data_IF_628104612568
#
_entry.id   IF_628104612568
#
_cell.length_a   1.000
_cell.length_b   1.000
_cell.length_c   1.000
_cell.angle_alpha   90.00
_cell.angle_beta   90.00
_cell.angle_gamma   90.00
#
_symmetry.space_group_name_H-M   'P 1'
#
loop_
_entity.id
_entity.type
_entity.pdbx_description
1 polymer ?
#
# COMPACT_ATOMS: atom_id res chain seq x y z
N UNK A 1 10.02 -14.81 -14.98
CA UNK A 1 10.39 -14.28 -13.46
C UNK A 1 9.14 -12.64 -12.98
N UNK A 2 8.73 -13.33 -11.91
CA UNK A 2 7.69 -12.46 -11.54
C UNK A 2 7.37 -11.09 -11.04
N UNK A 3 7.61 -10.55 -11.51
CA UNK A 3 8.86 -8.51 -10.85
C UNK A 3 7.18 -8.19 -10.34
N UNK A 4 7.56 -8.59 -8.92
CA UNK A 4 6.67 -7.32 -7.93
C UNK A 4 7.83 -6.06 -8.30
N UNK A 5 6.92 -5.00 -8.33
CA UNK A 5 7.78 -4.01 -8.30
C UNK A 5 7.87 -3.08 -6.97
N UNK A 6 9.04 -2.88 -6.60
CA UNK A 6 9.54 -2.09 -5.05
C UNK A 6 8.46 -0.62 -5.25
N UNK A 7 8.22 -0.55 -4.31
CA UNK A 7 7.56 0.75 -4.15
C UNK A 7 8.62 1.97 -3.03
N UNK A 8 9.31 3.08 -3.59
CA UNK A 8 9.63 4.07 -2.50
C UNK A 8 8.68 5.12 -2.90
N UNK A 9 8.47 5.45 -1.56
CA UNK A 9 7.97 6.87 -0.97
C UNK A 9 6.27 7.40 -1.72
N UNK A 10 5.73 6.03 -1.73
CA UNK A 10 4.05 6.78 -2.43
C UNK A 10 4.15 6.73 -3.89
N UNK A 11 4.81 6.75 -4.66
CA UNK A 11 4.82 6.82 -6.11
C UNK A 11 5.70 5.29 -6.49
N UNK A 12 4.82 4.82 -7.78
CA UNK A 12 5.06 3.91 -8.24
C UNK A 12 5.66 3.85 -10.07
N UNK A 13 6.32 3.28 -10.34
CA UNK A 13 6.70 3.12 -11.63
C UNK A 13 6.31 1.40 -11.97
N UNK A 14 5.84 1.05 -13.27
CA UNK A 14 6.00 -0.09 -13.32
C UNK A 14 5.98 -0.46 -15.19
N UNK A 15 7.18 -1.34 -15.70
CA UNK A 15 7.60 -1.61 -16.81
C UNK A 15 6.57 -2.63 -17.34
N UNK A 16 5.80 -2.59 -17.92
CA UNK A 16 4.65 -3.91 -18.22
C UNK A 16 5.38 -5.16 -19.24
N UNK A 17 5.28 -6.21 -19.52
CA UNK A 17 5.97 -7.19 -20.69
C UNK A 17 5.61 -6.68 -22.04
N UNK A 18 4.57 -6.24 -22.08
CA UNK A 18 4.19 -5.50 -23.40
C UNK A 18 4.41 -4.28 -23.96
N UNK A 19 4.90 -3.66 -22.87
CA UNK A 19 6.08 -1.56 -22.94
C UNK A 19 5.10 -1.16 -22.38
N UNK A 20 3.87 -1.06 -21.91
CA UNK A 20 3.35 -0.14 -21.35
C UNK A 20 3.73 0.08 -20.12
N UNK A 21 3.40 1.48 -19.85
CA UNK A 21 4.06 2.05 -18.77
C UNK A 21 3.00 2.12 -17.34
N UNK A 22 2.94 1.54 -16.63
CA UNK A 22 1.73 2.01 -14.95
C UNK A 22 2.58 3.40 -14.47
N UNK A 23 1.75 4.07 -14.23
CA UNK A 23 2.33 5.15 -13.08
C UNK A 23 1.48 5.41 -11.72
N UNK A 24 1.79 4.74 -10.88
CA UNK A 24 0.93 5.33 -9.71
C UNK A 24 1.14 6.22 -8.74
N UNK A 25 0.54 7.79 -8.76
CA UNK A 25 1.16 8.55 -8.09
C UNK A 25 -0.29 9.28 -8.03
N UNK A 26 0.33 9.98 -6.23
CA UNK A 26 -1.08 10.61 -5.16
C UNK A 26 -2.38 9.97 -5.44
N UNK A 27 -3.60 9.75 -5.59
CA UNK A 27 -4.14 9.09 -5.80
C UNK A 27 -5.26 7.94 -6.76
N UNK A 28 -4.15 8.02 -7.83
CA UNK A 28 -5.05 7.32 -9.05
C UNK A 28 -3.25 6.57 -10.01
N UNK A 29 -3.77 5.35 -10.43
CA UNK A 29 -2.98 4.87 -11.22
C UNK A 29 -3.07 5.32 -12.63
N UNK A 30 -2.27 5.62 -13.53
CA UNK A 30 -2.23 6.17 -15.25
C UNK A 30 -1.43 4.80 -15.60
N UNK A 31 -2.46 4.17 -17.26
CA UNK A 31 -1.58 3.56 -18.11
C UNK A 31 -1.38 4.30 -19.31
N UNK A 32 0.26 4.07 -19.71
CA UNK A 32 0.97 4.90 -21.01
C UNK A 32 1.31 3.55 -21.91
N UNK A 33 0.81 4.01 -23.11
CA UNK A 33 1.75 3.29 -24.52
C UNK A 33 3.09 3.02 -24.67
N UNK A 34 4.00 2.48 -25.03
CA UNK A 34 5.34 2.56 -25.08
C UNK A 34 5.95 3.89 -25.85
N UNK A 35 5.04 4.18 -26.76
CA UNK A 35 5.41 5.88 -27.04
C UNK A 35 4.93 6.91 -26.13
N UNK A 36 4.45 6.93 -24.68
CA UNK A 36 4.39 7.64 -23.80
C UNK A 36 2.89 8.10 -23.94
N UNK A 37 1.95 7.80 -24.67
CA UNK A 37 0.55 8.22 -24.75
C UNK A 37 -0.32 7.73 -24.34
N UNK A 38 -1.31 8.81 -23.04
CA UNK A 38 -2.19 8.11 -22.33
C UNK A 38 -3.23 6.74 -22.74
N UNK A 39 -3.15 5.83 -22.54
CA UNK A 39 -3.91 4.93 -22.53
C UNK A 39 -5.60 5.12 -22.20
N UNK A 40 -6.23 6.15 -23.13
CA UNK A 40 -7.54 6.51 -22.22
C UNK A 40 -8.44 5.48 -21.84
N UNK A 41 -8.42 4.31 -22.42
CA UNK A 41 -9.83 3.24 -22.10
C UNK A 41 -9.29 2.66 -20.93
N UNK A 42 -8.07 2.95 -19.87
CA UNK A 42 -7.89 2.58 -18.73
C UNK A 42 -8.50 3.42 -17.67
N UNK A 43 -9.10 2.64 -16.76
CA UNK A 43 -10.45 3.29 -15.84
C UNK A 43 -11.16 4.32 -16.40
N UNK A 44 -10.94 5.46 -15.99
CA UNK A 44 -11.63 6.66 -16.12
C UNK A 44 -10.46 7.53 -16.80
N UNK A 45 -10.61 7.94 -18.39
CA UNK A 45 -10.24 8.56 -19.21
C UNK A 45 -8.12 8.45 -18.96
N UNK A 46 -8.18 7.23 -18.23
CA UNK A 46 -6.55 6.34 -18.36
C UNK A 46 -6.76 6.86 -16.94
N UNK A 47 -6.82 6.78 -15.89
CA UNK A 47 -6.25 6.72 -14.95
C UNK A 47 -7.53 5.78 -13.77
N UNK A 48 -7.42 5.10 -13.02
CA UNK A 48 -8.12 4.21 -11.89
C UNK A 48 -9.10 5.32 -11.09
N UNK A 49 -10.37 4.90 -10.75
CA UNK A 49 -11.07 6.01 -10.12
C UNK A 49 -10.56 6.27 -8.76
N UNK A 50 -10.05 7.58 -8.53
CA UNK A 50 -9.61 7.97 -7.63
C UNK A 50 -9.99 8.44 -6.16
N UNK A 51 -9.98 7.60 -5.24
CA UNK A 51 -10.27 8.17 -3.88
C UNK A 51 -9.14 8.91 -3.37
N UNK A 52 -9.76 9.97 -2.31
CA UNK A 52 -8.88 10.81 -1.72
C UNK A 52 -8.16 10.33 -0.75
N UNK A 53 -7.38 9.98 -0.95
CA UNK A 53 -6.33 9.72 0.35
C UNK A 53 -5.64 10.74 0.77
N UNK A 54 -5.33 10.96 2.22
CA UNK A 54 -4.71 11.86 2.42
C UNK A 54 -2.68 11.74 2.99
N UNK A 55 -1.58 12.08 2.00
CA UNK A 55 -0.50 11.77 2.00
C UNK A 55 -0.27 10.54 0.70
N UNK A 56 1.42 10.43 1.21
CA UNK A 56 1.69 9.75 -0.24
C UNK A 56 1.72 7.94 0.10
N UNK A 57 0.49 7.86 -0.59
CA UNK A 57 0.11 6.68 -0.61
C UNK A 57 1.54 5.66 -1.58
N UNK A 58 1.39 4.28 -0.95
CA UNK A 58 1.68 3.01 -1.81
C UNK A 58 0.89 2.49 -2.85
N UNK A 59 1.51 2.38 -3.99
CA UNK A 59 0.85 1.36 -5.22
C UNK A 59 1.88 -0.21 -5.68
N UNK A 60 1.28 -0.80 -5.49
CA UNK A 60 1.58 -2.25 -6.02
C UNK A 60 1.21 -3.08 -7.30
N UNK A 61 1.67 -3.47 -8.64
CA UNK A 61 1.58 -4.13 -9.65
C UNK A 61 1.95 -5.27 -9.35
N UNK A 62 0.68 -6.64 -9.22
CA UNK A 62 0.96 -7.99 -9.55
C UNK A 62 0.83 -7.66 -11.46
N UNK A 63 2.03 -8.53 -12.04
CA UNK A 63 2.18 -9.20 -13.52
C UNK A 63 2.51 -10.36 -13.28
N UNK A 64 1.81 -10.63 -14.61
CA UNK A 64 2.10 -12.37 -15.26
C UNK A 64 2.65 -12.05 -16.50
N UNK A 65 2.84 -13.29 -17.04
CA UNK A 65 3.88 -13.24 -18.67
C UNK A 65 2.95 -12.84 -19.36
N UNK A 66 1.21 -12.89 -19.14
CA UNK A 66 0.44 -12.26 -20.21
C UNK A 66 0.26 -10.49 -19.93
N UNK A 67 0.54 -9.94 -18.82
CA UNK A 67 0.20 -8.37 -18.18
C UNK A 67 -0.06 -8.07 -16.77
N UNK A 68 -0.34 -7.16 -16.49
CA UNK A 68 -0.38 -6.91 -15.04
C UNK A 68 -2.02 -8.03 -14.75
N UNK A 69 -1.81 -8.33 -13.45
CA UNK A 69 -3.02 -9.48 -13.05
C UNK A 69 -3.76 -8.68 -12.46
N UNK A 70 -2.68 -7.39 -11.54
CA UNK A 70 -4.08 -6.88 -10.19
C UNK A 70 -3.26 -5.49 -10.03
N UNK A 71 -3.59 -4.67 -9.54
CA UNK A 71 -3.58 -3.43 -9.03
C UNK A 71 -3.86 -2.81 -7.83
N UNK A 72 -2.92 -2.81 -6.81
CA UNK A 72 -3.47 -2.27 -5.00
C UNK A 72 -2.69 -1.18 -5.14
N UNK A 73 -3.49 -0.23 -4.09
CA UNK A 73 -3.26 1.17 -3.72
C UNK A 73 -3.49 1.29 -2.46
N UNK A 74 -2.57 1.88 -1.68
CA UNK A 74 -2.86 1.51 -0.35
C UNK A 74 -2.20 3.25 0.03
N UNK A 75 -3.13 3.93 1.00
CA UNK A 75 -3.01 5.34 1.81
C UNK A 75 -3.69 4.73 3.03
N UNK A 76 -3.78 6.57 3.27
CA UNK A 76 -4.37 6.37 5.07
C UNK A 76 -6.06 6.81 4.78
N UNK A 77 -7.08 6.41 5.98
CA UNK A 77 -8.17 6.52 5.68
C UNK A 77 -8.51 8.04 5.89
N UNK A 78 -8.78 8.86 4.59
CA UNK A 78 -9.92 10.13 4.88
C UNK A 78 -11.67 9.87 4.41
N UNK A 79 -12.46 10.18 5.18
CA UNK A 79 -13.93 10.32 4.74
C UNK A 79 -14.31 10.31 3.47
N UNK A 80 -14.37 9.42 2.71
CA UNK A 80 -14.70 9.00 1.56
C UNK A 80 -16.26 8.95 1.12
N UNK A 81 -17.39 10.05 0.61
CA UNK A 81 -18.79 9.89 0.51
C UNK A 81 -19.04 8.36 -0.31
N UNK A 82 -18.36 8.34 -1.47
CA UNK A 82 -17.86 6.67 -2.01
C UNK A 82 -17.87 5.53 -1.59
N UNK A 83 -16.67 5.64 -0.32
CA UNK A 83 -16.69 4.09 0.66
C UNK A 83 -17.02 4.55 1.94
N UNK A 84 -18.51 4.20 2.20
CA UNK A 84 -19.08 4.52 3.29
C UNK A 84 -18.13 3.99 4.66
N UNK A 85 -16.95 4.50 4.75
CA UNK A 85 -16.48 3.88 6.28
C UNK A 85 -16.61 5.49 7.14
N UNK A 86 -17.97 4.63 8.02
CA UNK A 86 -17.96 5.69 9.16
C UNK A 86 -16.81 5.58 10.35
N UNK A 87 -15.54 6.20 10.07
CA UNK A 87 -14.63 5.84 11.08
C UNK A 87 -13.61 7.47 10.99
N UNK A 88 -14.19 8.33 11.95
CA UNK A 88 -13.07 9.42 11.70
C UNK A 88 -11.18 8.72 12.44
N UNK A 89 -11.24 7.77 12.63
CA UNK A 89 -10.10 6.80 12.90
C UNK A 89 -9.01 6.57 11.63
N UNK A 90 -7.51 7.60 11.59
CA UNK A 90 -6.76 7.32 11.02
C UNK A 90 -6.17 5.09 10.56
N UNK A 91 -5.63 5.09 9.54
CA UNK A 91 -5.59 3.93 9.54
C UNK A 91 -5.21 3.25 7.72
N UNK A 92 -4.81 1.75 7.97
CA UNK A 92 -4.51 1.54 6.45
C UNK A 92 -5.70 1.21 5.63
N UNK A 93 -5.74 2.40 4.51
CA UNK A 93 -6.55 1.67 3.45
C UNK A 93 -6.37 1.06 2.21
N UNK A 94 -6.45 -0.09 2.11
CA UNK A 94 -6.01 -0.43 0.72
C UNK A 94 -7.12 -0.60 -0.43
N UNK A 95 -7.01 -0.56 -1.66
CA UNK A 95 -7.83 -0.48 -2.59
C UNK A 95 -7.36 -1.72 -4.01
N UNK A 96 -8.16 -2.14 -4.58
CA UNK A 96 -7.96 -2.92 -5.73
C UNK A 96 -8.36 -2.92 -6.81
N UNK A 97 -7.90 -2.70 -8.06
CA UNK A 97 -8.29 -2.50 -9.11
C UNK A 97 -7.90 -3.78 -10.41
N UNK A 98 -9.40 -3.92 -11.13
CA UNK A 98 -8.74 -4.99 -11.90
C UNK A 98 -7.63 -4.20 -13.28
N UNK A 99 -7.12 -5.22 -14.40
CA UNK A 99 -6.36 -5.11 -15.09
C UNK A 99 -7.07 -3.87 -16.28
N UNK A 100 -8.07 -3.31 -16.37
CA UNK A 100 -8.66 -2.40 -17.22
C UNK A 100 -8.51 -1.07 -16.16
N UNK A 101 -8.15 -1.08 -14.73
CA UNK A 101 -8.01 0.20 -14.25
C UNK A 101 -9.46 0.44 -13.35
N UNK A 102 -10.59 -0.58 -13.42
CA UNK A 102 -11.99 -0.51 -12.71
C UNK A 102 -11.50 -0.79 -11.57
N UNK A 103 -12.61 -0.88 -10.79
CA UNK A 103 -12.33 -1.40 -9.09
C UNK A 103 -12.98 -2.74 -8.87
N UNK A 104 -11.83 -3.29 -8.85
CA UNK A 104 -12.26 -5.18 -8.31
C UNK A 104 -12.79 -4.99 -6.92
N UNK A 105 -14.00 -5.16 -7.60
CA UNK A 105 -15.43 -4.90 -6.44
C UNK A 105 -15.33 -6.57 -5.41
N UNK A 106 -14.60 -7.64 -5.82
CA UNK A 106 -14.07 -8.62 -5.03
C UNK A 106 -13.63 -8.48 -3.91
N UNK A 107 -12.54 -7.24 -3.73
CA UNK A 107 -11.96 -6.98 -2.69
C UNK A 107 -12.14 -6.49 -1.91
N UNK A 108 -11.93 -7.17 -0.79
CA UNK A 108 -12.78 -6.46 0.79
C UNK A 108 -14.41 -6.21 0.63
N UNK A 109 -15.06 -4.86 0.89
CA UNK A 109 -15.96 -4.30 0.90
C UNK A 109 -15.86 -3.06 -0.33
N UNK A 110 -16.53 -3.65 -1.02
CA UNK A 110 -16.46 -2.78 -2.72
C UNK A 110 -15.67 -2.66 -2.97
N UNK A 111 -14.58 -3.35 -3.24
CA UNK A 111 -12.90 -3.10 -3.73
C UNK A 111 -11.62 -2.25 -3.02
N UNK A 112 -12.29 -2.51 -1.30
CA UNK A 112 -11.69 -1.38 -0.52
C UNK A 112 -11.61 -2.28 1.00
N UNK A 113 -10.62 -2.06 1.87
CA UNK A 113 -10.95 -2.14 2.97
C UNK A 113 -9.77 -1.10 3.47
N UNK A 114 -10.82 -0.72 4.96
CA UNK A 114 -10.03 0.01 5.58
C UNK A 114 -9.94 -0.61 7.33
N UNK A 115 -8.49 -0.73 7.48
CA UNK A 115 -7.84 -1.24 8.35
C UNK A 115 -7.87 -0.17 9.38
N UNK A 116 -8.22 0.06 10.73
CA UNK A 116 -7.81 0.53 11.99
C UNK A 116 -6.56 -0.11 12.40
N UNK A 117 -5.55 0.75 13.08
CA UNK A 117 -4.78 -0.26 13.75
C UNK A 117 -5.10 0.15 15.40
N UNK A 118 -4.76 -1.40 16.24
CA UNK A 118 -5.20 -1.46 17.46
C UNK A 118 -4.88 -0.61 18.43
N UNK A 119 -6.04 0.05 19.38
CA UNK A 119 -5.66 1.03 20.20
C UNK A 119 -5.81 2.37 19.88
N UNK A 120 -6.79 2.42 18.83
CA UNK A 120 -7.46 3.56 18.34
C UNK A 120 -6.21 4.97 18.09
N UNK A 121 -5.25 4.51 17.68
CA UNK A 121 -3.66 5.01 17.22
C UNK A 121 -3.73 5.57 16.06
N UNK A 122 -3.14 6.53 15.22
CA UNK A 122 -3.32 6.85 14.08
C UNK A 122 -2.38 5.85 13.52
N UNK A 123 -2.94 5.64 11.96
CA UNK A 123 -1.72 4.90 11.07
C UNK A 123 -2.06 5.26 9.46
N UNK A 124 -0.78 5.39 8.88
CA UNK A 124 -1.04 5.51 8.14
C UNK A 124 0.28 4.70 6.97
N UNK A 125 -0.50 4.27 5.58
CA UNK A 125 0.49 3.31 4.73
C UNK A 125 0.70 4.18 3.90
N UNK A 126 2.26 3.74 3.48
CA UNK A 126 3.09 4.20 2.60
C UNK A 126 3.84 3.43 1.47
N UNK A 127 3.85 2.19 1.83
CA UNK A 127 4.29 1.33 0.97
C UNK A 127 3.34 -0.04 1.03
N UNK A 128 3.52 -0.87 -0.36
CA UNK A 128 2.83 -1.88 -0.45
C UNK A 128 4.27 -3.32 -1.36
N UNK A 129 3.99 -4.51 -0.91
CA UNK A 129 4.69 -5.37 -1.12
C UNK A 129 3.80 -6.69 -1.56
N UNK A 130 4.28 -7.77 -2.60
CA UNK A 130 2.94 -8.66 -2.64
C UNK A 130 4.16 -9.99 -2.14
N UNK A 131 3.36 -10.81 -1.23
CA UNK A 131 4.21 -12.66 -1.19
C UNK A 131 3.63 -12.99 -2.44
N UNK A 132 4.39 -13.97 -2.54
CA UNK A 132 4.56 -15.11 -3.79
C UNK A 132 2.62 -15.91 -3.66
N UNK A 133 2.42 -16.29 -2.19
CA UNK A 133 0.52 -16.40 -2.46
C UNK A 133 0.01 -16.22 -2.71
N UNK A 134 0.32 -14.60 -2.79
CA UNK A 134 -0.53 -13.49 -3.38
C UNK A 134 -1.03 -12.61 -2.25
N UNK A 135 -0.66 -13.14 -0.76
CA UNK A 135 -0.62 -11.79 0.15
C UNK A 135 0.06 -10.51 -0.02
N UNK A 136 -0.70 -9.99 0.47
CA UNK A 136 -0.03 -8.37 0.48
C UNK A 136 0.46 -7.80 1.96
N UNK A 137 1.34 -7.34 2.16
CA UNK A 137 2.30 -6.72 2.85
C UNK A 137 2.28 -5.34 2.89
N UNK A 138 1.14 -4.51 3.75
CA UNK A 138 1.25 -3.09 3.59
C UNK A 138 2.06 -2.48 5.11
N UNK A 139 3.06 -1.39 4.42
CA UNK A 139 3.85 -0.70 5.49
C UNK A 139 3.75 0.90 5.59
N UNK A 140 3.71 1.16 7.03
CA UNK A 140 4.17 2.57 7.03
C UNK A 140 4.66 2.98 8.74
N UNK A 141 3.49 3.62 9.26
CA UNK A 141 3.88 4.11 10.77
C UNK A 141 2.46 4.02 11.42
N UNK A 142 2.69 3.85 12.23
CA UNK A 142 1.48 4.22 13.67
C UNK A 142 2.62 5.76 14.65
N UNK A 143 1.31 6.32 14.38
CA UNK A 143 1.27 7.48 15.24
C UNK A 143 0.52 8.01 16.80
N UNK A 144 1.09 8.41 17.46
CA UNK A 144 0.48 9.09 18.58
C UNK A 144 -0.31 10.25 18.60
N UNK A 145 0.02 11.17 17.77
CA UNK A 145 0.15 12.39 17.49
C UNK A 145 -0.75 12.85 15.86
N UNK A 146 -1.38 13.66 15.29
CA UNK A 146 -1.46 13.63 13.89
C UNK A 146 0.16 14.42 13.23
N UNK A 147 0.21 13.29 12.19
CA UNK A 147 1.77 13.33 12.33
C UNK A 147 2.18 14.50 10.97
N UNK A 148 0.83 15.01 10.95
CA UNK A 148 0.51 16.44 9.53
C UNK A 148 0.72 17.65 10.41
N UNK A 149 0.08 17.60 11.56
CA UNK A 149 -0.11 18.64 12.69
C UNK A 149 1.23 19.06 13.88
N UNK A 150 1.54 17.66 14.01
CA UNK A 150 2.19 18.22 15.19
C UNK A 150 2.82 16.20 15.82
N UNK A 151 4.63 16.66 14.84
CA UNK A 151 5.37 15.23 14.67
C UNK A 151 5.14 15.05 16.47
N UNK A 152 4.86 13.58 16.00
CA UNK A 152 5.35 12.89 17.50
C UNK A 152 6.20 11.39 17.37
N UNK A 153 6.11 10.55 18.71
CA UNK A 153 6.71 9.57 17.99
C UNK A 153 5.77 8.57 17.50
N UNK A 154 6.33 8.20 16.67
CA UNK A 154 5.71 7.13 15.67
C UNK A 154 6.77 5.75 15.33
N UNK A 155 6.16 4.61 15.49
CA UNK A 155 6.67 3.14 14.97
C UNK A 155 6.50 2.79 13.73
N UNK A 156 7.25 1.73 13.01
CA UNK A 156 7.03 1.21 11.78
C UNK A 156 5.63 0.55 12.03
N UNK A 157 4.76 0.34 10.92
CA UNK A 157 3.77 -0.30 11.09
C UNK A 157 3.37 -1.31 9.85
N UNK A 158 3.06 -2.45 10.13
CA UNK A 158 2.93 -3.74 9.29
C UNK A 158 1.66 -4.28 9.57
N UNK A 159 0.62 -4.21 8.48
CA UNK A 159 -0.23 -5.34 8.37
C UNK A 159 -0.36 -6.25 7.22
N UNK A 160 -0.55 -7.22 7.42
CA UNK A 160 -0.81 -8.77 6.17
C UNK A 160 -2.03 -8.58 5.64
N UNK A 161 -2.12 -9.03 4.70
CA UNK A 161 -3.44 -8.96 3.80
C UNK A 161 -4.00 -10.22 3.11
N UNK A 162 -4.42 -11.55 3.06
CA UNK A 162 -5.04 -12.40 2.18
C UNK A 162 -5.21 -11.39 0.93
N UNK A 163 -5.05 -12.22 -0.48
CA UNK A 163 -5.37 -11.34 -1.70
C UNK A 163 -7.13 -11.13 -1.74
N UNK A 164 -7.95 -11.30 -0.79
CA UNK A 164 -8.99 -10.95 -0.92
C UNK A 164 -9.27 -9.57 -0.21
N UNK A 165 -8.44 -8.93 0.28
CA UNK A 165 -8.30 -7.95 1.48
C UNK A 165 -8.85 -8.06 2.72
N UNK A 166 -8.61 -9.45 3.59
CA UNK A 166 -9.11 -9.40 4.62
C UNK A 166 -7.47 -9.89 5.47
N UNK A 167 -7.95 -9.43 6.85
CA UNK A 167 -6.50 -9.13 7.39
C UNK A 167 -6.31 -10.38 7.83
N UNK A 168 -4.64 -10.61 7.77
CA UNK A 168 -4.79 -12.24 8.07
C UNK A 168 -3.80 -12.45 9.69
N UNK A 169 -4.54 -12.62 10.60
CA UNK A 169 -4.47 -12.62 11.85
C UNK A 169 -3.51 -13.49 12.59
N UNK A 170 -3.09 -14.60 11.45
CA UNK A 170 -1.75 -15.12 11.67
C UNK A 170 -0.48 -14.15 12.06
N UNK A 171 -0.98 -13.43 11.25
CA UNK A 171 0.69 -12.24 11.50
C UNK A 171 0.76 -11.57 12.10
N UNK A 172 1.72 -11.86 13.20
CA UNK A 172 2.58 -10.98 14.52
C UNK A 172 1.30 -11.14 15.58
N UNK A 173 0.78 -9.69 15.71
CA UNK A 173 -0.42 -9.72 17.31
C UNK A 173 -1.54 -9.71 15.98
N UNK A 174 -2.20 -10.74 15.84
CA UNK A 174 -3.97 -10.68 15.29
C UNK A 174 -3.74 -9.72 13.84
N UNK A 175 -2.30 -9.83 13.29
CA UNK A 175 -2.52 -9.23 11.61
C UNK A 175 -1.79 -8.11 11.66
N UNK A 176 -1.15 -7.81 13.01
CA UNK A 176 -0.51 -6.67 13.41
C UNK A 176 1.13 -6.42 13.78
N UNK A 177 1.93 -5.58 13.06
CA UNK A 177 3.40 -5.30 13.97
C UNK A 177 3.49 -3.97 14.06
N UNK A 178 3.74 -3.63 15.34
CA UNK A 178 4.82 -2.44 15.69
C UNK A 178 6.16 -2.58 15.93
N UNK A 179 6.67 -1.77 15.15
CA UNK A 179 8.39 -1.74 15.85
C UNK A 179 8.81 -0.17 16.12
N UNK A 180 9.40 -0.05 17.45
CA UNK A 180 10.02 0.94 17.52
C UNK A 180 11.26 1.00 17.77
N UNK A 181 11.51 2.50 16.84
CA UNK A 181 13.10 2.78 16.24
C UNK A 181 13.60 3.96 17.79
N UNK A 182 12.98 4.31 19.21
CA UNK A 182 13.35 4.69 20.01
C UNK A 182 12.41 5.63 19.64
N UNK A 183 12.46 6.78 20.89
CA UNK A 183 11.13 7.74 21.50
C UNK A 183 10.49 9.03 20.24
N UNK A 184 11.20 8.49 18.91
CA UNK A 184 10.99 9.64 18.23
C UNK A 184 10.11 9.00 16.85
N UNK A 185 10.43 9.97 15.92
CA UNK A 185 9.51 9.40 14.35
C UNK A 185 9.85 8.29 13.69
N UNK A 186 9.49 7.47 13.72
CA UNK A 186 10.02 6.27 12.66
C UNK A 186 8.85 5.62 12.23
N UNK A 187 9.12 5.86 10.58
CA UNK A 187 8.25 5.46 9.66
C UNK A 187 9.09 4.54 8.38
N UNK A 188 8.23 3.32 7.99
CA UNK A 188 8.55 2.55 7.26
C UNK A 188 8.13 2.87 5.77
N UNK A 189 8.77 3.60 4.70
CA UNK A 189 8.44 4.03 3.34
C UNK A 189 8.33 3.23 2.17
N UNK A 190 8.82 1.71 2.08
CA UNK A 190 9.63 1.04 1.45
C UNK A 190 9.62 -0.32 2.09
N UNK A 191 8.89 -1.24 1.27
CA UNK A 191 9.29 -2.75 1.76
C UNK A 191 9.59 -3.67 0.46
N UNK A 192 10.11 -5.06 0.67
CA UNK A 192 10.84 -5.81 -0.27
C UNK A 192 9.90 -7.55 0.66
N UNK A 193 9.69 -8.35 -0.46
CA UNK A 193 9.71 -9.61 0.14
C UNK A 193 11.05 -10.59 -0.29
N UNK A 194 11.67 -11.41 0.50
CA UNK A 194 12.46 -12.39 -0.02
C UNK A 194 12.35 -13.39 -0.26
N UNK A 195 12.87 -14.22 -1.03
CA UNK A 195 12.70 -15.45 -1.74
C UNK A 195 12.12 -16.56 -0.90
N UNK A 196 12.46 -16.59 0.26
CA UNK A 196 12.31 -17.42 1.58
C UNK A 196 11.00 -16.59 2.12
N UNK A 197 10.00 -15.71 1.55
CA UNK A 197 8.96 -15.43 2.09
C UNK A 197 9.47 -14.46 3.69
N UNK A 198 10.60 -13.74 3.81
CA UNK A 198 10.63 -12.96 5.08
C UNK A 198 10.59 -11.53 4.04
N UNK A 199 10.14 -10.68 5.34
CA UNK A 199 9.63 -8.91 5.13
C UNK A 199 10.88 -8.13 5.32
N UNK A 200 11.20 -7.49 4.16
CA UNK A 200 12.54 -6.67 5.04
C UNK A 200 11.84 -4.88 4.54
N UNK A 201 11.50 -4.51 5.36
CA UNK A 201 11.01 -2.83 6.00
C UNK A 201 12.30 -1.87 5.71
N UNK A 202 12.17 -0.77 5.29
CA UNK A 202 13.36 0.60 5.06
C UNK A 202 12.55 1.27 5.53
N UNK A 203 13.63 2.47 5.86
CA UNK A 203 12.77 4.33 6.00
C UNK A 203 13.25 4.72 6.75
N UNK A 204 12.78 5.88 7.55
CA UNK A 204 13.63 6.94 8.34
C UNK A 204 12.90 6.80 9.89
N UNK A 205 14.02 7.13 10.23
CA UNK A 205 14.12 7.51 11.82
C UNK A 205 14.70 8.83 11.96
N UNK A 206 14.68 9.91 12.95
CA UNK A 206 15.50 11.01 13.82
C UNK A 206 16.92 10.32 13.81
N UNK A 207 16.93 9.42 13.89
CA UNK A 207 18.83 9.08 13.58
C UNK A 207 19.37 8.33 12.60
N UNK A 208 18.30 8.30 11.79
CA UNK A 208 18.76 8.49 9.88
C UNK A 208 18.19 6.99 9.59
N UNK A 209 18.13 6.45 8.57
CA UNK A 209 17.78 4.99 7.76
C UNK A 209 17.45 4.11 8.61
N UNK A 210 16.65 3.44 8.90
CA UNK A 210 16.22 2.31 9.55
C UNK A 210 15.81 1.05 8.81
N UNK A 211 15.84 -0.44 9.13
CA UNK A 211 15.98 -1.35 8.14
C UNK A 211 15.29 -2.50 9.56
N UNK A 212 14.25 -2.66 9.46
CA UNK A 212 13.73 -4.02 10.08
C UNK A 212 13.40 -5.42 9.11
N UNK A 213 13.44 -6.54 9.67
CA UNK A 213 13.53 -7.81 8.92
C UNK A 213 12.50 -8.69 9.65
N UNK A 214 11.85 -8.91 9.45
CA UNK A 214 10.41 -9.58 10.09
C UNK A 214 10.45 -10.83 9.17
N UNK A 215 9.64 -12.21 10.14
CA UNK A 215 9.66 -13.48 10.21
C UNK A 215 8.53 -13.50 8.85
N UNK A 216 8.51 -14.26 8.09
CA UNK A 216 6.52 -14.57 7.49
C UNK A 216 5.62 -15.25 8.38
N UNK A 217 6.09 -15.82 9.60
CA UNK A 217 4.97 -15.74 10.42
C UNK A 217 5.35 -15.28 11.98
#
# INVERSE_FOLDING_TARGET
MNGAAATVGGESIVLLPNGNILIGAGSVASLYAPNGSLVTSFGVNGQTPGFAFNGAGGFVVSTNSTGVTRIISAGSIVTSPNLMFTHSVSGFLLVSYNTDGTIDNSFGNHGGVATPFPGNILAHAFALALQRNGDIVAVGQTALTDVDAVPGPSDFALVRYSPNGRVDTTFGNGGFVSTPFGTSEAFANTVLIQIDGKIVAVGNSNSGTTLARYLAN
#
